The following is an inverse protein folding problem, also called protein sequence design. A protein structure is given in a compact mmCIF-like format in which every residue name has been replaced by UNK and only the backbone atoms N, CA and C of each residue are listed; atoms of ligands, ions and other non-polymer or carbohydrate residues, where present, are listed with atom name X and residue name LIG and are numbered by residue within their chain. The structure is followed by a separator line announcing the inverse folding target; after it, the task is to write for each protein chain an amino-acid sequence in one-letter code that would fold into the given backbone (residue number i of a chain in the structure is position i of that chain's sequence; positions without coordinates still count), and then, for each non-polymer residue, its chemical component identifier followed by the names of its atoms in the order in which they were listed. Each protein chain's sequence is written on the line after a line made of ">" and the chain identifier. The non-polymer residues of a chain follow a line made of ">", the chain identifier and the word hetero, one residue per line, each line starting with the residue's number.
data_IF_659319563923
#
_entry.id   IF_659319563923
#
_cell.length_a   1.000
_cell.length_b   1.000
_cell.length_c   1.000
_cell.angle_alpha   90.00
_cell.angle_beta   90.00
_cell.angle_gamma   90.00
#
_symmetry.space_group_name_H-M   'P 1'
#
loop_
_entity.id
_entity.type
_entity.pdbx_description
1 polymer ?
#
# COMPACT_ATOMS: atom_id res chain seq x y z
N UNK A 1 37.51 -30.33 38.58
CA UNK A 1 36.32 -30.78 39.35
C UNK A 1 35.20 -30.77 38.91
N UNK A 2 34.40 -31.99 38.40
CA UNK A 2 33.39 -32.20 37.80
C UNK A 2 32.12 -32.11 39.11
N UNK A 3 30.66 -31.81 39.16
CA UNK A 3 29.24 -32.25 39.16
C UNK A 3 29.40 -33.10 40.73
N UNK A 4 28.17 -33.09 41.59
CA UNK A 4 26.66 -33.31 41.30
C UNK A 4 25.76 -33.98 42.58
N UNK A 5 24.79 -33.53 42.57
CA UNK A 5 23.64 -34.68 43.53
C UNK A 5 24.34 -34.79 44.82
N UNK A 6 23.05 -34.39 45.95
CA UNK A 6 21.33 -35.09 46.20
C UNK A 6 21.64 -36.14 47.08
N UNK A 7 20.41 -35.67 47.68
CA UNK A 7 19.88 -37.06 48.39
C UNK A 7 18.37 -37.12 48.22
N UNK A 8 17.64 -37.21 47.77
CA UNK A 8 17.14 -39.37 48.14
C UNK A 8 16.60 -39.15 49.18
N UNK A 9 15.29 -39.09 49.95
CA UNK A 9 14.53 -40.60 49.89
C UNK A 9 14.45 -41.48 51.03
N UNK A 10 13.61 -42.48 51.60
CA UNK A 10 12.62 -42.99 51.04
C UNK A 10 11.72 -43.80 52.46
N UNK A 11 10.26 -43.61 51.97
CA UNK A 11 9.51 -44.63 52.25
C UNK A 11 9.54 -45.75 53.63
N UNK A 12 8.09 -46.03 53.98
CA UNK A 12 7.51 -47.51 53.42
C UNK A 12 6.16 -47.51 55.08
N UNK A 13 5.02 -47.76 54.80
CA UNK A 13 4.23 -49.10 54.05
C UNK A 13 3.46 -50.04 54.48
N UNK A 14 2.41 -50.01 54.18
CA UNK A 14 1.10 -50.96 54.69
C UNK A 14 0.02 -51.40 53.48
N UNK A 15 0.35 -52.56 53.08
CA UNK A 15 -0.99 -53.19 51.88
C UNK A 15 -2.12 -53.71 53.21
N UNK A 16 -3.43 -53.76 52.35
CA UNK A 16 -4.21 -55.44 52.11
C UNK A 16 -5.37 -55.42 50.97
N UNK A 17 -5.18 -56.11 50.12
CA UNK A 17 -6.17 -56.83 48.82
C UNK A 17 -7.72 -57.40 49.51
N UNK A 18 -8.69 -57.49 48.85
CA UNK A 18 -8.71 -57.93 47.82
C UNK A 18 -10.39 -58.17 47.17
N UNK A 19 -11.16 -58.05 46.28
CA UNK A 19 -12.09 -58.65 46.29
C UNK A 19 -12.77 -58.68 44.60
N UNK A 20 -13.11 -59.56 44.11
CA UNK A 20 -13.48 -59.50 42.68
C UNK A 20 -14.91 -60.03 42.57
N UNK A 21 -15.50 -59.23 41.97
CA UNK A 21 -16.92 -59.37 41.31
C UNK A 21 -17.16 -59.50 40.05
N UNK A 22 -17.74 -60.47 39.09
CA UNK A 22 -17.64 -60.25 37.88
C UNK A 22 -19.14 -59.73 37.61
N UNK A 23 -19.81 -58.79 36.78
CA UNK A 23 -20.91 -58.39 36.39
C UNK A 23 -21.37 -58.43 34.76
N UNK A 24 -21.61 -59.16 34.15
CA UNK A 24 -21.87 -58.89 32.74
C UNK A 24 -22.91 -58.09 32.41
N UNK A 25 -22.44 -57.20 31.74
CA UNK A 25 -24.09 -56.19 31.03
C UNK A 25 -23.37 -55.59 29.71
N UNK A 26 -24.30 -55.95 28.82
CA UNK A 26 -25.08 -56.39 27.81
C UNK A 26 -24.75 -54.95 27.37
N UNK A 27 -23.95 -55.09 26.03
CA UNK A 27 -23.40 -54.12 25.34
C UNK A 27 -25.08 -53.56 24.26
N UNK A 28 -25.21 -52.36 24.75
CA UNK A 28 -26.29 -51.83 24.07
C UNK A 28 -26.00 -50.80 23.28
N UNK A 29 -25.76 -50.93 21.66
CA UNK A 29 -25.56 -49.62 20.92
C UNK A 29 -26.51 -48.72 20.79
N UNK A 30 -25.85 -47.89 21.83
CA UNK A 30 -26.75 -46.28 21.49
C UNK A 30 -25.57 -45.51 20.70
N UNK A 31 -25.52 -45.81 19.61
CA UNK A 31 -24.57 -44.29 18.70
C UNK A 31 -25.10 -43.07 18.87
N UNK A 32 -24.61 -42.44 19.88
CA UNK A 32 -24.59 -41.11 20.37
C UNK A 32 -23.66 -40.19 18.75
N UNK A 33 -24.53 -40.24 17.77
CA UNK A 33 -24.48 -39.10 16.66
C UNK A 33 -23.37 -37.97 17.55
N UNK A 34 -22.63 -37.82 17.25
CA UNK A 34 -21.52 -36.69 18.03
C UNK A 34 -21.69 -35.37 17.15
N UNK A 35 -22.18 -34.50 17.26
CA UNK A 35 -22.31 -33.72 16.39
C UNK A 35 -20.64 -32.97 15.73
N UNK A 36 -21.14 -32.94 14.50
CA UNK A 36 -19.54 -32.79 13.39
C UNK A 36 -19.13 -31.33 14.50
N UNK A 37 -18.07 -31.46 14.69
CA UNK A 37 -17.86 -29.68 14.79
C UNK A 37 -17.52 -29.10 13.25
N UNK A 38 -18.73 -28.02 13.46
CA UNK A 38 -18.95 -27.62 12.21
C UNK A 38 -17.49 -26.83 12.10
N UNK A 39 -17.04 -26.80 11.27
CA UNK A 39 -15.52 -25.60 10.78
C UNK A 39 -16.45 -24.43 11.48
N UNK A 40 -15.96 -24.03 12.37
CA UNK A 40 -15.99 -22.96 13.24
C UNK A 40 -15.13 -22.00 12.22
N UNK A 41 -15.95 -21.80 11.03
CA UNK A 41 -15.65 -20.39 10.14
C UNK A 41 -15.17 -18.92 11.47
N UNK A 42 -13.93 -19.31 11.41
CA UNK A 42 -13.55 -18.22 12.10
C UNK A 42 -13.43 -17.03 11.08
N UNK A 43 -14.75 -16.14 11.69
CA UNK A 43 -15.02 -14.89 11.22
C UNK A 43 -14.08 -14.04 12.39
N UNK A 44 -12.87 -14.48 11.71
CA UNK A 44 -11.90 -13.18 11.43
C UNK A 44 -12.48 -12.04 10.68
N UNK A 45 -12.74 -11.20 12.06
CA UNK A 45 -13.57 -10.15 11.26
C UNK A 45 -12.49 -9.13 10.26
N UNK A 46 -12.48 -9.65 9.01
CA UNK A 46 -11.23 -9.00 8.14
C UNK A 46 -11.32 -7.36 8.19
N UNK A 47 -10.20 -7.21 9.25
CA UNK A 47 -10.21 -5.59 8.64
C UNK A 47 -9.72 -5.45 7.25
N UNK A 48 -10.64 -5.39 6.81
CA UNK A 48 -10.58 -4.87 5.08
C UNK A 48 -11.35 -4.37 4.61
N UNK A 49 -11.63 -3.56 3.62
CA UNK A 49 -11.89 -2.50 3.14
C UNK A 49 -14.00 -3.35 2.83
N UNK A 50 -14.69 -2.98 3.23
CA UNK A 50 -15.88 -3.85 3.35
C UNK A 50 -16.58 -3.03 2.29
N UNK A 51 -16.27 -3.39 0.94
CA UNK A 51 -16.87 -2.77 -0.65
C UNK A 51 -18.21 -3.43 -0.17
N UNK A 52 -19.54 -2.20 -0.32
CA UNK A 52 -20.81 -3.04 -0.34
C UNK A 52 -20.82 -3.99 -2.08
N UNK A 53 -21.95 -4.55 -2.32
CA UNK A 53 -21.78 -5.10 -3.50
C UNK A 53 -21.89 -4.56 -4.81
N UNK A 54 -22.20 -3.03 -4.89
CA UNK A 54 -22.27 -1.66 -5.46
C UNK A 54 -21.24 -0.72 -5.54
N UNK A 55 -19.65 -1.53 -5.67
CA UNK A 55 -18.39 -0.83 -5.58
C UNK A 55 -18.09 -0.32 -7.10
N UNK A 56 -18.22 0.88 -7.83
CA UNK A 56 -18.22 1.27 -9.04
C UNK A 56 -16.64 0.96 -9.63
N UNK A 57 -15.89 0.65 -9.09
CA UNK A 57 -14.41 0.49 -9.34
C UNK A 57 -14.33 -0.82 -9.73
N UNK A 58 -15.17 -2.01 -9.36
CA UNK A 58 -15.14 -3.51 -9.53
C UNK A 58 -14.46 -4.26 -10.92
N UNK A 59 -15.11 -3.33 -11.47
CA UNK A 59 -14.95 -3.91 -13.61
C UNK A 59 -12.96 -3.35 -13.43
N UNK A 60 -12.47 -2.28 -12.71
CA UNK A 60 -11.12 -1.89 -13.35
C UNK A 60 -9.87 -2.34 -12.69
N UNK A 61 -8.56 -2.51 -13.51
CA UNK A 61 -7.37 -2.59 -12.78
C UNK A 61 -7.13 -1.97 -11.48
N UNK A 62 -7.26 -2.58 -10.63
CA UNK A 62 -6.64 -2.07 -9.06
C UNK A 62 -6.20 -3.16 -7.97
N UNK A 63 -5.73 -2.63 -6.97
CA UNK A 63 -4.80 -3.45 -5.79
C UNK A 63 -5.65 -2.62 -4.78
N UNK A 64 -5.92 -3.89 -3.72
CA UNK A 64 -7.16 -3.57 -2.50
C UNK A 64 -6.08 -3.76 -1.37
N UNK A 65 -6.12 -2.93 -0.69
CA UNK A 65 -5.46 -2.74 0.43
C UNK A 65 -5.88 -3.88 1.65
N UNK A 66 -5.65 -4.59 2.19
CA UNK A 66 -6.18 -5.49 3.22
C UNK A 66 -5.99 -5.08 4.89
N UNK A 67 -4.43 -5.56 4.96
CA UNK A 67 -4.12 -5.16 6.43
C UNK A 67 -2.78 -4.67 6.52
N UNK A 68 -2.36 -4.06 7.22
CA UNK A 68 -0.85 -3.66 7.91
C UNK A 68 -0.25 -4.89 8.07
N UNK A 69 0.94 -5.20 7.71
CA UNK A 69 1.51 -6.20 8.28
C UNK A 69 2.79 -5.70 9.55
N UNK A 70 3.40 -4.94 8.99
CA UNK A 70 4.58 -4.08 9.76
C UNK A 70 4.52 -2.59 8.94
N UNK A 71 4.80 -1.39 10.02
CA UNK A 71 4.72 -0.31 9.73
C UNK A 71 6.09 0.42 10.89
N UNK A 72 7.08 0.62 10.05
CA UNK A 72 8.56 1.33 10.23
C UNK A 72 8.98 2.41 9.44
N UNK A 73 8.17 3.02 8.53
CA UNK A 73 8.52 3.51 7.43
C UNK A 73 9.44 4.70 7.99
N UNK A 74 10.76 4.70 7.22
CA UNK A 74 11.94 5.39 7.31
C UNK A 74 12.75 5.21 9.20
N UNK A 75 12.57 4.29 9.94
CA UNK A 75 12.77 3.53 10.84
C UNK A 75 12.42 4.49 11.76
N UNK A 76 10.88 5.66 11.66
CA UNK A 76 10.50 6.13 12.57
C UNK A 76 8.82 5.88 12.80
N UNK A 77 8.63 4.67 12.99
CA UNK A 77 7.73 3.81 13.91
C UNK A 77 6.36 4.12 12.85
N UNK A 78 5.31 3.52 13.33
CA UNK A 78 4.71 3.04 15.30
C UNK A 78 5.99 2.16 15.56
N UNK A 79 6.19 0.65 14.95
CA UNK A 79 6.76 -0.65 14.65
C UNK A 79 8.32 -0.45 14.85
N UNK A 80 9.10 0.55 15.44
CA UNK A 80 10.46 0.80 15.49
C UNK A 80 11.38 -0.12 15.62
N UNK A 81 11.14 -1.49 16.27
CA UNK A 81 11.40 -3.02 15.94
C UNK A 81 11.51 -3.72 15.18
N UNK A 82 10.77 -3.25 13.87
CA UNK A 82 10.61 -4.14 12.89
C UNK A 82 11.22 -3.65 11.99
N UNK A 83 11.98 -4.49 10.21
CA UNK A 83 12.59 -3.80 9.21
C UNK A 83 11.66 -2.45 8.83
N UNK A 84 12.48 -1.57 8.09
CA UNK A 84 12.09 -0.35 7.76
C UNK A 84 10.98 -0.30 6.94
N UNK A 85 10.24 0.67 6.39
CA UNK A 85 9.35 0.44 5.18
C UNK A 85 7.70 0.11 6.09
N UNK A 86 6.74 -0.06 5.02
CA UNK A 86 5.28 -0.26 5.70
C UNK A 86 4.85 -1.18 4.73
N UNK A 87 4.56 -2.50 5.15
CA UNK A 87 4.26 -3.74 4.79
C UNK A 87 2.72 -3.87 4.88
N UNK A 88 1.93 -4.03 3.50
CA UNK A 88 0.58 -3.90 3.48
C UNK A 88 0.41 -5.55 2.87
N UNK A 89 -0.49 -6.34 3.69
CA UNK A 89 -1.52 -7.45 2.54
C UNK A 89 -2.23 -6.79 1.55
N UNK A 90 -2.44 -7.30 0.29
CA UNK A 90 -3.42 -6.96 -1.00
C UNK A 90 -3.95 -7.69 -1.86
N UNK A 91 -4.74 -7.80 -2.17
CA UNK A 91 -5.43 -8.48 -3.31
C UNK A 91 -5.39 -7.46 -4.65
N UNK A 92 -5.28 -8.64 -5.81
CA UNK A 92 -5.20 -8.03 -7.31
C UNK A 92 -6.42 -7.96 -7.83
N UNK A 93 -6.86 -7.18 -8.38
CA UNK A 93 -8.11 -7.06 -8.95
C UNK A 93 -8.12 -6.57 -10.66
N UNK A 94 -8.34 -7.12 -11.44
CA UNK A 94 -8.47 -7.07 -12.85
C UNK A 94 -6.96 -6.98 -13.67
N UNK A 95 -6.05 -6.60 -12.82
CA UNK A 95 -4.73 -6.23 -12.73
C UNK A 95 -3.88 -7.38 -14.03
N UNK A 96 -4.31 -8.08 -14.41
CA UNK A 96 -3.34 -9.44 -14.84
C UNK A 96 -2.75 -9.65 -14.21
N UNK A 97 -2.21 -9.59 -12.94
CA UNK A 97 -1.32 -10.87 -12.46
C UNK A 97 -2.04 -11.82 -12.19
N UNK A 98 -1.05 -13.02 -12.35
CA UNK A 98 -1.56 -14.26 -12.26
C UNK A 98 -0.78 -14.87 -10.73
N UNK A 99 -2.06 -15.52 -10.15
CA UNK A 99 -1.11 -16.60 -8.65
C UNK A 99 -0.89 -14.73 -7.86
N UNK A 100 -1.40 -14.65 -6.92
CA UNK A 100 -1.54 -13.35 -5.94
C UNK A 100 -2.42 -13.66 -4.55
N UNK A 101 -2.16 -15.21 -4.22
CA UNK A 101 -2.51 -15.57 -2.68
C UNK A 101 -1.89 -15.27 -1.55
N UNK A 102 -0.72 -14.43 -1.94
CA UNK A 102 0.01 -13.92 -0.68
C UNK A 102 0.98 -12.64 -1.29
N UNK A 103 0.35 -11.78 -2.15
CA UNK A 103 0.43 -9.97 -2.45
C UNK A 103 1.14 -9.49 -1.37
N UNK A 104 1.98 -9.15 -1.40
CA UNK A 104 2.11 -7.78 -0.44
C UNK A 104 2.90 -6.58 -1.27
N UNK A 105 2.50 -5.64 -0.70
CA UNK A 105 2.81 -3.92 -1.49
C UNK A 105 3.54 -3.35 -0.16
N UNK A 106 4.75 -3.39 -0.64
CA UNK A 106 6.22 -2.40 0.64
C UNK A 106 6.10 -0.90 -0.03
N UNK A 107 6.16 -0.06 1.04
CA UNK A 107 6.50 1.28 0.67
C UNK A 107 7.56 1.27 1.67
N UNK A 108 8.67 1.58 0.95
CA UNK A 108 10.15 2.37 1.91
C UNK A 108 10.60 3.41 1.53
N UNK A 109 11.05 4.24 2.54
CA UNK A 109 11.64 5.71 2.43
C UNK A 109 12.72 5.33 1.66
N UNK A 110 13.12 6.14 0.63
CA UNK A 110 14.70 6.24 -0.51
C UNK A 110 15.02 7.60 0.01
N UNK A 111 16.22 7.56 0.23
CA UNK A 111 17.09 8.81 0.00
C UNK A 111 17.65 9.45 -0.64
N UNK A 112 16.89 10.88 -0.56
CA UNK A 112 17.98 11.61 -2.22
C UNK A 112 18.86 11.37 -2.23
N UNK A 113 18.81 10.62 -4.18
CA UNK A 113 19.69 10.39 -4.99
C UNK A 113 20.34 8.94 -4.82
N UNK A 114 19.31 8.65 -4.51
CA UNK A 114 19.11 6.55 -4.84
C UNK A 114 18.25 6.53 -5.72
N UNK A 115 18.83 6.82 -7.19
CA UNK A 115 18.05 6.24 -8.13
C UNK A 115 19.40 5.10 -8.83
N UNK A 116 19.12 4.03 -8.75
CA UNK A 116 19.94 2.87 -9.67
C UNK A 116 20.59 1.46 -8.69
N UNK A 117 19.49 1.10 -7.40
CA UNK A 117 19.86 -0.15 -6.69
C UNK A 117 18.47 -1.01 -6.80
N UNK A 118 19.15 -1.81 -7.15
CA UNK A 118 17.94 -3.56 -7.25
C UNK A 118 17.61 -4.06 -6.22
N UNK A 119 17.03 -5.22 -6.16
CA UNK A 119 15.84 -5.49 -5.07
C UNK A 119 16.77 -6.37 -3.85
N UNK A 120 17.87 -6.49 -4.03
CA UNK A 120 18.62 -7.30 -3.33
C UNK A 120 19.80 -6.49 -2.69
N UNK A 121 19.65 -5.49 -1.60
CA UNK A 121 20.37 -5.29 -0.31
C UNK A 121 20.13 -4.82 0.54
N UNK A 122 19.96 -5.72 1.73
CA UNK A 122 20.18 -5.66 3.07
C UNK A 122 21.37 -4.73 3.35
N UNK A 123 21.30 -4.09 4.19
CA UNK A 123 22.70 -3.30 4.79
C UNK A 123 23.01 -1.95 4.36
N UNK A 124 22.92 -0.79 5.38
CA UNK A 124 23.21 0.61 4.82
C UNK A 124 22.50 1.61 3.68
N UNK A 125 21.29 1.44 3.91
CA UNK A 125 20.29 2.71 3.92
C UNK A 125 20.71 4.08 4.76
N UNK A 126 22.22 4.75 4.10
CA UNK A 126 21.75 6.32 4.55
C UNK A 126 20.20 6.70 5.13
N UNK A 127 20.10 6.65 6.55
CA UNK A 127 18.70 6.78 6.93
C UNK A 127 17.87 8.00 6.01
N UNK A 128 16.81 7.49 5.51
CA UNK A 128 15.98 8.01 4.37
C UNK A 128 15.23 9.46 5.54
N UNK A 129 15.66 10.54 5.05
CA UNK A 129 15.32 11.56 5.50
C UNK A 129 13.39 11.76 5.51
N UNK A 130 12.84 10.80 6.16
CA UNK A 130 11.63 10.86 6.75
C UNK A 130 11.46 11.79 8.03
N UNK A 131 10.84 12.60 8.31
CA UNK A 131 10.61 13.21 9.15
C UNK A 131 8.73 13.41 10.00
N UNK A 132 8.22 12.02 10.22
CA UNK A 132 6.60 12.14 10.35
C UNK A 132 6.34 13.37 11.71
N UNK A 133 5.49 13.85 11.36
CA UNK A 133 4.99 14.42 12.84
C UNK A 133 4.19 13.58 13.61
N UNK A 134 3.33 12.28 13.36
CA UNK A 134 2.33 11.49 14.13
C UNK A 134 2.71 10.30 13.52
N UNK A 135 3.89 9.59 13.43
CA UNK A 135 4.58 8.51 12.98
C UNK A 135 2.72 7.01 13.29
N UNK A 136 2.32 7.53 14.44
CA UNK A 136 1.49 6.24 14.92
C UNK A 136 -0.14 6.36 13.82
N UNK A 137 0.20 7.60 12.95
CA UNK A 137 -1.23 7.45 12.02
C UNK A 137 -0.67 7.11 10.64
N UNK A 138 0.33 6.59 10.59
CA UNK A 138 1.41 5.59 8.91
C UNK A 138 0.61 4.82 9.10
N UNK A 139 0.13 3.62 7.65
CA UNK A 139 -0.65 2.56 7.78
C UNK A 139 -1.68 2.43 6.85
N UNK A 140 -2.80 2.51 7.97
CA UNK A 140 -4.27 2.79 7.28
C UNK A 140 -4.92 3.43 8.57
N UNK A 141 -5.15 4.30 7.84
CA UNK A 141 -6.75 5.12 9.13
C UNK A 141 -7.86 4.97 7.85
N UNK A 142 -9.29 4.37 8.61
CA UNK A 142 -10.09 4.29 7.79
C UNK A 142 -10.26 3.67 6.67
N UNK A 143 -10.66 4.04 5.22
CA UNK A 143 -10.50 3.52 3.96
C UNK A 143 -9.30 3.46 3.47
N UNK A 144 -8.15 4.12 4.15
CA UNK A 144 -7.13 4.87 3.56
C UNK A 144 -5.81 4.41 3.82
N UNK A 145 -5.01 3.96 2.83
CA UNK A 145 -3.56 3.93 3.15
C UNK A 145 -2.86 5.63 3.26
N UNK A 146 -2.42 5.77 4.48
CA UNK A 146 -1.42 6.67 5.05
C UNK A 146 -0.20 7.16 5.14
N UNK A 147 0.14 8.28 5.00
CA UNK A 147 2.15 8.67 4.99
C UNK A 147 1.99 9.81 5.55
N UNK A 148 2.43 10.18 6.92
CA UNK A 148 2.23 11.68 7.88
C UNK A 148 3.81 12.32 7.43
N UNK A 149 3.91 13.21 7.37
CA UNK A 149 4.69 14.50 6.91
C UNK A 149 4.91 15.54 8.26
N UNK A 150 5.80 16.11 8.40
CA UNK A 150 6.44 17.25 9.74
C UNK A 150 6.12 18.04 8.26
N UNK A 151 6.22 19.01 9.17
CA UNK A 151 5.45 20.63 7.61
C UNK A 151 7.19 20.93 7.41
N UNK A 152 7.07 21.46 6.45
CA UNK A 152 8.46 21.60 6.14
C UNK A 152 9.64 20.71 5.31
N UNK A 153 9.04 19.14 5.37
CA UNK A 153 9.94 18.50 5.24
C UNK A 153 9.54 17.32 3.66
N UNK A 154 9.82 16.40 3.69
CA UNK A 154 9.57 15.73 2.24
C UNK A 154 10.28 14.60 2.66
N UNK A 155 9.48 13.26 1.57
CA UNK A 155 10.08 11.98 2.05
C UNK A 155 10.10 11.22 0.18
N UNK A 156 10.92 10.89 -0.04
CA UNK A 156 10.90 10.17 -1.31
C UNK A 156 10.62 8.42 -0.78
N UNK A 157 9.42 7.79 -1.51
CA UNK A 157 8.98 6.55 -1.44
C UNK A 157 8.93 5.67 -2.39
N UNK A 158 9.15 4.45 -2.45
CA UNK A 158 9.20 3.93 -3.42
C UNK A 158 8.21 2.22 -3.21
N UNK A 159 7.39 2.20 -4.04
CA UNK A 159 6.71 1.10 -3.93
C UNK A 159 6.79 0.01 -4.87
N UNK A 160 6.47 -1.12 -3.92
CA UNK A 160 7.19 -2.54 -4.83
C UNK A 160 5.91 -3.50 -4.94
N UNK A 161 5.91 -4.44 -5.61
CA UNK A 161 4.90 -5.30 -5.24
C UNK A 161 5.90 -7.00 -5.09
N UNK A 162 5.31 -7.71 -4.09
CA UNK A 162 6.01 -8.62 -3.58
C UNK A 162 5.02 -9.90 -3.39
N UNK A 163 5.67 -11.32 -3.95
CA UNK A 163 4.80 -12.27 -3.91
C UNK A 163 5.32 -13.16 -2.49
N UNK A 164 4.89 -13.22 -1.25
CA UNK A 164 5.49 -13.88 -0.11
C UNK A 164 5.22 -15.64 0.18
N UNK A 165 4.46 -16.29 -0.95
CA UNK A 165 4.50 -17.56 -1.85
C UNK A 165 6.42 -17.67 -2.08
N UNK A 166 6.05 -17.03 -3.39
CA UNK A 166 7.04 -17.67 -4.36
C UNK A 166 8.70 -16.70 -3.66
N UNK A 167 8.49 -15.94 -2.84
CA UNK A 167 9.67 -15.45 -2.39
C UNK A 167 10.22 -14.40 -3.37
N UNK A 168 9.55 -13.53 -4.17
CA UNK A 168 10.25 -13.07 -5.25
C UNK A 168 9.33 -11.31 -5.70
N UNK A 169 9.61 -10.56 -6.46
CA UNK A 169 9.47 -9.09 -7.08
C UNK A 169 8.66 -9.40 -7.55
N UNK A 170 7.78 -8.25 -7.92
CA UNK A 170 6.05 -8.77 -8.71
C UNK A 170 6.52 -7.39 -9.54
N UNK A 171 6.43 -7.34 -11.31
CA UNK A 171 6.17 -5.96 -11.81
C UNK A 171 4.85 -6.33 -11.97
N UNK A 172 4.04 -5.41 -11.91
CA UNK A 172 2.40 -4.88 -11.83
C UNK A 172 2.59 -4.95 -13.74
N UNK A 173 1.22 -5.34 -13.69
CA UNK A 173 1.12 -5.80 -15.33
C UNK A 173 0.06 -4.46 -15.56
N UNK A 174 -0.75 -3.53 -14.84
CA UNK A 174 -1.65 -2.50 -14.63
C UNK A 174 -2.44 -2.52 -13.15
N UNK A 175 -2.32 -0.93 -12.79
CA UNK A 175 -2.94 -0.95 -11.96
C UNK A 175 -3.34 0.93 -11.95
N UNK A 176 -3.95 1.12 -10.33
CA UNK A 176 -4.05 2.63 -10.42
C UNK A 176 -3.21 3.34 -9.07
N UNK A 177 -3.26 4.71 -8.83
CA UNK A 177 -3.22 4.71 -7.50
C UNK A 177 -3.52 5.95 -7.28
N UNK A 178 -4.13 6.33 -6.61
CA UNK A 178 -5.00 7.37 -5.83
C UNK A 178 -4.82 8.23 -4.70
N UNK A 179 -4.24 9.97 -5.13
CA UNK A 179 -4.31 10.72 -3.97
C UNK A 179 -5.38 11.23 -3.69
N UNK A 180 -5.60 11.23 -2.28
CA UNK A 180 -6.78 12.11 -2.19
C UNK A 180 -6.48 13.45 -1.25
N UNK A 181 -6.98 14.70 -1.65
CA UNK A 181 -7.16 15.88 -0.25
C UNK A 181 -5.78 16.61 -0.33
N UNK A 182 -5.12 16.84 -1.43
CA UNK A 182 -3.98 17.80 -1.51
C UNK A 182 -4.24 18.85 -1.23
N UNK A 183 -3.92 19.95 -0.11
CA UNK A 183 -4.81 20.82 0.19
C UNK A 183 -3.29 21.85 0.78
N UNK A 184 -3.90 23.18 1.17
CA UNK A 184 -3.09 24.16 1.55
C UNK A 184 -3.53 24.04 3.47
N UNK A 185 -2.55 24.27 4.22
CA UNK A 185 -3.05 24.63 5.69
C UNK A 185 -3.51 26.26 5.20
N UNK A 186 -3.48 26.99 6.81
CA UNK A 186 -3.50 28.33 6.95
C UNK A 186 -3.34 29.64 5.74
N UNK A 187 -4.41 30.04 5.30
CA UNK A 187 -3.78 31.15 4.54
C UNK A 187 -3.60 31.29 3.22
N UNK A 188 -3.76 29.78 2.64
CA UNK A 188 -2.97 29.28 1.47
C UNK A 188 -1.52 28.57 0.80
N UNK A 189 -1.16 29.32 2.01
CA UNK A 189 0.61 29.21 2.06
C UNK A 189 1.42 28.54 3.18
N UNK A 190 1.06 27.87 3.80
CA UNK A 190 1.33 27.13 5.12
C UNK A 190 1.43 25.78 4.65
N UNK A 191 2.28 24.81 5.26
CA UNK A 191 1.79 23.45 5.01
C UNK A 191 1.00 22.79 3.75
N UNK A 192 1.69 23.59 2.51
CA UNK A 192 1.05 23.48 0.88
C UNK A 192 1.64 21.88 0.51
N UNK A 193 0.25 21.10 0.80
CA UNK A 193 0.92 19.44 0.14
C UNK A 193 1.05 19.82 -1.04
N UNK A 194 2.30 18.54 -1.55
CA UNK A 194 2.46 18.21 -2.53
C UNK A 194 3.25 17.04 -2.86
N UNK A 195 2.74 16.55 -4.05
CA UNK A 195 3.07 15.01 -4.68
C UNK A 195 3.92 15.21 -5.69
N UNK A 196 5.12 14.80 -5.85
CA UNK A 196 6.22 14.57 -7.07
C UNK A 196 6.25 13.41 -7.60
N UNK A 197 5.71 12.54 -8.71
CA UNK A 197 6.13 11.41 -9.48
C UNK A 197 6.06 11.43 -10.78
N UNK A 198 6.60 10.18 -11.11
CA UNK A 198 7.05 10.02 -12.40
C UNK A 198 6.71 8.34 -12.94
N UNK A 199 6.71 8.10 -13.92
CA UNK A 199 6.60 6.55 -14.77
C UNK A 199 5.34 6.30 -14.58
N UNK A 200 4.45 7.35 -14.54
CA UNK A 200 2.82 6.84 -14.81
C UNK A 200 2.53 6.90 -16.48
N UNK A 201 1.45 6.04 -16.75
CA UNK A 201 1.07 6.24 -18.26
C UNK A 201 0.17 7.46 -18.03
N UNK A 202 -0.54 7.56 -17.65
CA UNK A 202 -1.32 9.04 -17.79
C UNK A 202 -2.08 9.03 -15.86
N UNK A 203 -2.70 10.38 -16.44
CA UNK A 203 -3.24 10.80 -14.69
C UNK A 203 -4.29 11.29 -14.94
N UNK A 204 -5.28 11.41 -14.15
CA UNK A 204 -6.82 12.10 -14.27
C UNK A 204 -7.35 12.82 -12.70
N UNK A 205 -7.66 14.24 -13.20
CA UNK A 205 -8.17 15.27 -12.44
C UNK A 205 -10.11 15.65 -12.79
N UNK A 206 -9.94 16.37 -11.95
CA UNK A 206 -11.28 17.12 -12.13
C UNK A 206 -11.14 18.47 -13.23
N UNK A 207 -11.62 19.40 -13.92
CA UNK A 207 -11.49 20.45 -14.68
C UNK A 207 -11.61 21.76 -14.07
N UNK A 208 -12.15 21.34 -12.53
CA UNK A 208 -11.59 22.62 -11.96
C UNK A 208 -11.31 21.92 -10.88
N UNK A 209 -9.85 21.48 -10.64
CA UNK A 209 -9.10 20.80 -10.33
C UNK A 209 -8.19 22.28 -8.73
N UNK A 210 -8.08 21.43 -7.63
CA UNK A 210 -7.71 22.89 -6.96
C UNK A 210 -6.05 22.57 -6.93
N UNK A 211 -5.69 21.42 -7.89
CA UNK A 211 -4.41 21.09 -7.74
C UNK A 211 -3.98 21.88 -9.11
N UNK A 212 -2.22 22.95 -8.84
CA UNK A 212 -1.44 23.23 -9.61
C UNK A 212 -0.56 21.98 -9.89
N UNK A 213 -0.44 21.76 -11.55
CA UNK A 213 0.36 20.65 -11.86
C UNK A 213 1.30 21.17 -13.19
N UNK A 214 2.77 21.14 -12.89
CA UNK A 214 3.94 21.21 -13.38
C UNK A 214 4.45 20.08 -13.61
N UNK A 215 4.98 20.16 -15.22
CA UNK A 215 6.04 19.37 -15.33
C UNK A 215 7.85 19.89 -14.52
N UNK A 216 8.54 19.13 -13.71
CA UNK A 216 9.68 19.20 -13.81
C UNK A 216 10.76 18.89 -14.34
N UNK A 217 12.45 19.42 -14.28
CA UNK A 217 13.11 19.53 -15.33
C UNK A 217 13.82 18.31 -15.16
N UNK A 218 13.54 17.23 -14.50
CA UNK A 218 13.95 15.51 -13.98
C UNK A 218 12.60 14.67 -14.70
N UNK A 219 11.57 15.21 -14.99
CA UNK A 219 10.77 14.64 -16.10
C UNK A 219 9.64 14.23 -14.74
N UNK A 220 9.61 14.63 -13.93
CA UNK A 220 8.53 14.51 -12.79
C UNK A 220 7.35 15.20 -13.15
N UNK A 221 6.16 14.98 -12.79
CA UNK A 221 4.92 15.96 -12.31
C UNK A 221 5.33 16.04 -10.99
N UNK A 222 4.85 17.44 -10.95
CA UNK A 222 4.72 17.59 -9.71
C UNK A 222 3.19 18.73 -9.55
N UNK A 223 2.52 17.84 -8.35
CA UNK A 223 0.82 17.98 -8.16
C UNK A 223 0.84 19.11 -6.78
N UNK A 224 0.45 20.20 -6.72
CA UNK A 224 0.97 20.81 -5.30
C UNK A 224 -0.57 21.56 -5.11
N UNK A 225 -1.52 21.46 -4.19
CA UNK A 225 -2.63 21.93 -3.44
C UNK A 225 -2.61 23.67 -3.70
N UNK A 226 -3.79 24.39 -3.80
CA UNK A 226 -3.84 25.49 -3.82
C UNK A 226 -4.83 25.98 -3.46
N UNK A 227 -5.35 25.69 -2.19
CA UNK A 227 -6.92 25.68 -1.74
C UNK A 227 -6.32 25.85 -0.49
N UNK A 228 -7.06 26.32 1.02
CA UNK A 228 -7.03 25.70 2.01
C UNK A 228 -8.13 24.58 2.50
N UNK A 229 -7.82 23.65 3.09
CA UNK A 229 -8.60 22.75 3.79
C UNK A 229 -9.29 23.09 4.96
N UNK A 230 -9.96 21.91 5.47
CA UNK A 230 -9.92 21.38 6.91
C UNK A 230 -9.90 20.16 7.11
N UNK A 231 -10.43 19.68 8.22
CA UNK A 231 -10.29 18.22 8.57
C UNK A 231 -12.22 18.00 8.46
N UNK A 232 -12.94 18.63 8.48
CA UNK A 232 -14.29 18.18 8.13
C UNK A 232 -15.08 17.93 6.37
N UNK A 233 -13.42 18.45 5.43
CA UNK A 233 -13.78 18.09 4.28
C UNK A 233 -12.73 17.38 3.37
N UNK A 234 -12.26 16.54 3.85
CA UNK A 234 -11.27 15.04 4.21
C UNK A 234 -12.59 13.92 3.66
N UNK A 235 -12.22 13.36 2.66
CA UNK A 235 -12.73 11.88 2.36
C UNK A 235 -12.79 10.90 3.48
N UNK A 236 -13.94 10.36 3.42
CA UNK A 236 -14.01 9.19 4.55
C UNK A 236 -14.01 7.95 3.97
N UNK A 237 -14.62 8.19 2.77
CA UNK A 237 -14.80 6.88 1.44
C UNK A 237 -14.26 7.17 0.16
N UNK A 238 -13.05 6.44 -0.33
CA UNK A 238 -12.42 6.33 -1.25
C UNK A 238 -13.32 6.31 -2.78
N UNK A 239 -14.33 5.80 -2.63
CA UNK A 239 -15.71 5.60 -3.79
C UNK A 239 -16.76 6.54 -4.07
N UNK A 240 -17.05 7.52 -2.88
CA UNK A 240 -18.04 8.38 -2.68
C UNK A 240 -17.21 9.85 -2.34
N UNK A 241 -16.83 10.50 -3.45
CA UNK A 241 -16.65 12.10 -3.10
C UNK A 241 -17.28 13.01 -3.60
N UNK A 242 -17.23 13.78 -2.78
CA UNK A 242 -18.01 15.17 -2.79
C UNK A 242 -17.31 16.19 -4.17
N UNK A 243 -17.79 17.22 -4.66
CA UNK A 243 -17.10 17.72 -5.89
C UNK A 243 -15.81 18.47 -5.27
N UNK A 244 -15.57 18.97 -4.37
CA UNK A 244 -14.85 19.69 -3.57
C UNK A 244 -13.77 18.63 -3.69
N UNK A 245 -13.89 17.41 -2.63
CA UNK A 245 -12.66 16.08 -2.82
C UNK A 245 -12.62 16.28 -4.12
N UNK A 246 -13.02 15.77 -4.57
CA UNK A 246 -12.46 15.71 -6.55
C UNK A 246 -11.76 16.55 -7.11
N UNK A 247 -11.61 17.48 -6.76
CA UNK A 247 -11.14 18.87 -7.60
C UNK A 247 -9.43 18.46 -6.47
N UNK A 248 -9.86 17.93 -5.45
CA UNK A 248 -8.58 18.20 -4.46
C UNK A 248 -7.83 16.62 -4.88
N UNK A 249 -8.28 15.34 -5.92
CA UNK A 249 -8.01 14.55 -6.38
C UNK A 249 -7.20 14.19 -7.42
N UNK A 250 -5.91 13.62 -7.17
CA UNK A 250 -5.28 12.89 -8.75
C UNK A 250 -5.41 11.39 -8.84
N UNK A 251 -5.31 10.60 -9.77
CA UNK A 251 -5.59 9.52 -10.09
C UNK A 251 -4.53 9.12 -11.16
N UNK A 252 -3.75 8.42 -10.51
CA UNK A 252 -2.76 7.72 -11.83
C UNK A 252 -2.72 6.05 -12.22
N UNK A 253 -2.77 5.90 -13.65
CA UNK A 253 -2.28 4.37 -14.12
C UNK A 253 -1.26 4.31 -14.79
N UNK A 254 -0.52 3.24 -14.12
CA UNK A 254 0.14 2.39 -14.41
C UNK A 254 0.53 1.23 -15.17
N UNK A 255 1.22 1.02 -16.10
CA UNK A 255 1.70 -0.42 -16.47
C UNK A 255 2.68 -0.78 -17.00
N UNK A 256 2.91 -2.27 -16.95
CA UNK A 256 4.36 -2.62 -16.44
C UNK A 256 5.50 -2.51 -16.36
N UNK A 257 5.16 -1.80 -14.79
CA UNK A 257 6.34 -0.95 -13.86
C UNK A 257 6.62 -2.39 -12.54
N UNK A 258 8.23 -2.30 -12.50
CA UNK A 258 8.15 -2.77 -10.98
C UNK A 258 8.46 -2.39 -10.06
N UNK A 259 8.09 -1.59 -10.20
CA UNK A 259 8.04 -0.30 -8.79
C UNK A 259 7.42 0.95 -9.20
N UNK A 260 6.79 1.95 -8.10
CA UNK A 260 6.44 3.20 -8.76
C UNK A 260 7.05 4.16 -7.30
N UNK A 261 7.88 5.15 -7.85
CA UNK A 261 8.38 6.19 -6.67
C UNK A 261 7.79 7.59 -6.74
N UNK A 262 7.97 7.26 -5.93
CA UNK A 262 6.96 9.39 -5.55
C UNK A 262 7.29 10.11 -4.29
N UNK A 263 7.62 11.40 -4.39
CA UNK A 263 8.00 12.34 -3.36
C UNK A 263 6.86 12.93 -2.61
N UNK A 264 5.96 13.41 -1.81
CA UNK A 264 5.46 13.79 -0.38
C UNK A 264 5.78 14.43 -0.07
N UNK A 265 5.29 15.54 0.09
CA UNK A 265 6.25 16.63 1.17
C UNK A 265 5.14 17.73 1.63
N UNK A 266 5.37 18.54 2.31
CA UNK A 266 4.84 19.83 2.71
C UNK A 266 5.54 21.23 2.62
N UNK A 267 4.89 22.25 2.72
CA UNK A 267 5.80 23.18 3.04
C UNK A 267 5.84 24.10 3.95
N UNK A 268 6.67 24.69 4.71
CA UNK A 268 7.10 25.31 6.04
C UNK A 268 5.74 25.30 6.41
N UNK A 269 5.54 25.42 7.52
CA UNK A 269 3.87 25.40 8.60
C UNK A 269 3.87 24.76 10.38
N UNK A 270 2.98 25.04 10.82
CA UNK A 270 2.91 24.65 11.73
C UNK A 270 1.80 23.25 12.39
N UNK A 271 1.63 22.61 10.99
CA UNK A 271 0.98 21.67 11.27
C UNK A 271 1.71 20.14 10.32
N UNK A 272 1.23 19.17 10.77
CA UNK A 272 1.44 18.10 10.14
C UNK A 272 0.25 17.94 8.88
N UNK A 273 0.71 16.95 8.77
CA UNK A 273 0.15 16.45 6.74
C UNK A 273 -0.19 14.93 6.78
N UNK A 274 -1.44 14.31 6.32
CA UNK A 274 -1.19 13.34 6.39
C UNK A 274 -1.86 12.87 5.05
N UNK A 275 -0.84 11.95 4.15
CA UNK A 275 -0.91 11.74 2.66
C UNK A 275 -2.27 10.87 2.70
N UNK A 276 -3.45 10.80 1.85
CA UNK A 276 -4.35 9.54 2.06
C UNK A 276 -4.27 9.23 0.42
N UNK A 277 -3.83 8.04 0.34
CA UNK A 277 -3.88 7.38 -0.63
C UNK A 277 -4.78 5.59 -1.16
N UNK A 278 -5.26 5.48 -2.26
CA UNK A 278 -5.56 3.92 -2.35
C UNK A 278 -5.38 3.59 -3.61
N UNK A 279 -4.80 2.37 -4.04
CA UNK A 279 -4.01 1.65 -5.09
C UNK A 279 -5.17 1.36 -6.15
N UNK A 280 -6.49 2.69 -6.51
CA UNK A 280 -7.63 2.21 -7.36
C UNK A 280 -7.42 3.65 -8.00
N UNK A 281 -8.76 3.33 -9.57
CA UNK A 281 -8.46 4.38 -10.46
C UNK A 281 -9.70 5.29 -10.08
N UNK A 282 -10.16 5.54 -8.75
CA UNK A 282 -10.76 6.90 -7.99
C UNK A 282 -11.53 7.84 -9.11
N UNK A 283 -10.30 8.38 -9.53
CA UNK A 283 -11.50 9.46 -10.18
C UNK A 283 -11.93 9.18 -11.67
N UNK A 284 -12.27 7.79 -12.10
CA UNK A 284 -12.84 6.97 -13.22
C UNK A 284 -13.89 6.90 -12.87
N UNK A 285 -13.69 5.89 -11.42
CA UNK A 285 -14.92 5.13 -11.15
C UNK A 285 -15.95 5.84 -9.90
N UNK A 286 -15.05 6.57 -8.82
CA UNK A 286 -16.02 6.95 -7.86
C UNK A 286 -17.17 7.69 -7.60
N UNK A 287 -18.20 7.72 -7.07
CA UNK A 287 -19.54 8.55 -7.65
C UNK A 287 -19.10 9.87 -6.81
N UNK A 288 -20.13 10.71 -7.53
CA UNK A 288 -20.23 12.32 -7.31
C UNK A 288 -21.35 12.68 -6.36
N UNK A 289 -21.11 12.68 -4.68
CA UNK A 289 -22.39 13.13 -3.64
C UNK A 289 -22.45 14.78 -4.30
N UNK A 290 -23.27 14.56 -4.51
CA UNK A 290 -24.63 16.30 -3.99
C UNK A 290 -24.42 16.65 -3.15
N UNK A 291 -24.71 17.90 -2.92
CA UNK A 291 -25.08 18.70 -1.57
C UNK A 291 -26.31 18.28 -0.88
N UNK A 292 -27.57 17.86 -2.01
CA UNK A 292 -28.71 17.68 -1.37
C UNK A 292 -28.26 15.65 -1.19
N UNK A 293 -27.29 15.01 -1.03
CA UNK A 293 -26.99 13.89 -0.87
C UNK A 293 -27.42 12.78 -2.15
N UNK A 294 -27.33 12.78 -3.42
CA UNK A 294 -27.43 12.50 -4.39
C UNK A 294 -26.13 11.39 -4.79
N UNK A 295 -26.32 10.77 -5.56
CA UNK A 295 -25.27 10.14 -5.61
C UNK A 295 -24.78 9.88 -7.81
N UNK A 296 -24.29 10.41 -8.17
CA UNK A 296 -24.17 10.26 -9.45
C UNK A 296 -22.35 9.70 -9.65
N UNK A 297 -23.30 8.37 -10.74
CA UNK A 297 -21.68 7.61 -11.26
C UNK A 297 -20.68 8.70 -12.25
N UNK A 298 -19.23 8.30 -12.34
CA UNK A 298 -18.44 8.96 -12.37
C UNK A 298 -18.79 9.97 -14.08
N UNK A 299 -19.17 9.16 -14.59
CA UNK A 299 -19.72 9.38 -15.96
C UNK A 299 -21.04 9.92 -16.43
N UNK A 300 -22.00 10.34 -15.00
CA UNK A 300 -22.81 10.98 -15.15
C UNK A 300 -22.95 11.96 -16.32
N UNK A 301 -23.53 12.56 -16.96
CA UNK A 301 -23.90 13.45 -17.36
C UNK A 301 -23.90 14.50 -16.98
N UNK A 302 -24.60 14.91 -15.65
CA UNK A 302 -24.96 15.86 -15.43
C UNK A 302 -24.18 15.86 -14.08
N UNK A 303 -22.83 14.93 -13.76
CA UNK A 303 -21.34 15.07 -12.79
C UNK A 303 -21.56 16.42 -13.09
N UNK A 304 -21.14 17.42 -12.12
CA UNK A 304 -20.31 18.75 -11.93
C UNK A 304 -19.32 18.62 -12.20
N UNK A 305 -18.59 17.77 -12.25
CA UNK A 305 -17.01 17.53 -12.71
C UNK A 305 -16.97 16.64 -14.04
N UNK A 306 -15.93 17.08 -15.25
CA UNK A 306 -15.80 16.24 -15.87
C UNK A 306 -14.02 15.81 -15.60
N UNK A 307 -13.65 15.13 -16.33
CA UNK A 307 -12.28 14.46 -15.80
C UNK A 307 -11.22 15.14 -17.13
N UNK A 308 -10.33 15.54 -16.54
CA UNK A 308 -9.27 15.57 -17.72
C UNK A 308 -8.09 15.01 -17.62
N UNK A 309 -8.04 13.99 -19.03
CA UNK A 309 -6.44 13.25 -18.46
C UNK A 309 -5.49 14.05 -19.26
N UNK A 310 -3.78 14.08 -18.20
CA UNK A 310 -3.46 14.14 -18.47
C UNK A 310 -2.03 13.27 -18.72
N UNK A 311 -1.07 13.48 -19.77
CA UNK A 311 -0.17 12.34 -19.95
C UNK A 311 1.04 12.07 -18.68
N UNK A 312 1.65 11.07 -18.83
CA UNK A 312 2.94 10.68 -17.73
C UNK A 312 4.06 10.67 -19.68
N UNK A 313 5.31 11.03 -18.29
CA UNK A 313 6.85 10.88 -19.06
C UNK A 313 7.27 9.20 -18.65
N UNK A 314 6.03 8.28 -19.78
CA UNK A 314 7.02 7.19 -20.20
C UNK A 314 8.07 6.82 -20.52
N UNK A 315 9.31 6.72 -19.50
CA UNK A 315 10.88 6.47 -20.13
C UNK A 315 10.61 5.44 -20.44
N UNK A 316 10.82 4.68 -21.66
CA UNK A 316 10.70 3.31 -21.70
C UNK A 316 12.42 2.96 -21.60
N UNK A 317 12.67 2.38 -20.36
CA UNK A 317 13.89 1.39 -20.49
C UNK A 317 14.71 1.39 -21.38
N UNK A 318 16.14 1.46 -21.57
CA UNK A 318 16.50 1.12 -22.56
C UNK A 318 16.71 -0.43 -22.71
N UNK A 319 15.85 -0.99 -24.07
CA UNK A 319 16.01 -1.80 -24.57
C UNK A 319 17.51 -2.28 -24.67
N UNK A 320 17.77 -3.41 -24.05
CA UNK A 320 19.05 -4.03 -24.27
C UNK A 320 20.07 -4.25 -25.98
N UNK A 321 21.16 -2.97 -25.85
CA UNK A 321 21.67 -2.41 -27.38
C UNK A 321 22.62 -4.16 -27.53
N UNK A 322 21.70 -4.68 -28.74
CA UNK A 322 22.89 -5.98 -29.22
C UNK A 322 24.20 -5.52 -29.63
N UNK A 323 25.28 -5.89 -28.94
CA UNK A 323 26.53 -6.24 -29.15
C UNK A 323 26.43 -6.85 -30.63
N UNK A 324 26.35 -5.81 -31.91
CA UNK A 324 27.04 -6.63 -32.80
C UNK A 324 29.13 -6.61 -32.73
N UNK A 325 29.19 -7.34 -32.53
CA UNK A 325 30.76 -7.30 -32.34
C UNK A 325 31.18 -6.89 -33.59
N UNK A 326 31.77 -6.32 -34.44
CA UNK A 326 32.63 -6.34 -35.42
C UNK A 326 34.43 -6.23 -35.61
N UNK A 327 34.18 -7.59 -35.85
CA UNK A 327 35.35 -8.36 -35.90
C UNK A 327 36.31 -7.54 -36.98
N UNK A 328 37.58 -7.15 -36.45
CA UNK A 328 38.32 -5.98 -37.19
C UNK A 328 39.50 -7.40 -37.75
N UNK A 329 38.90 -7.63 -38.70
CA UNK A 329 40.19 -8.32 -39.01
C UNK A 329 41.36 -7.31 -39.78
N UNK A 330 43.17 -7.82 -38.91
CA UNK A 330 43.60 -7.01 -39.74
C UNK A 330 44.16 -7.72 -40.73
N UNK A 331 44.15 -7.03 -42.53
CA UNK A 331 44.77 -7.72 -42.88
C UNK A 331 46.54 -6.68 -42.98
N UNK A 332 47.42 -7.44 -42.37
CA UNK A 332 48.83 -7.35 -43.24
C UNK A 332 49.07 -7.35 -44.53
N UNK A 333 49.39 -6.77 -45.69
CA UNK A 333 50.23 -6.58 -46.52
C UNK A 333 51.90 -6.66 -46.69
N UNK A 334 51.61 -8.08 -46.90
CA UNK A 334 53.13 -7.97 -47.80
C UNK A 334 53.68 -7.97 -49.22
N UNK A 335 53.84 -6.75 -49.79
CA UNK A 335 55.10 -6.42 -50.89
C UNK A 335 55.49 -5.08 -50.44
#
# INVERSE_FOLDING_TARGET
>A
QRSVLGSRAARRGASVTAAVVAVFLVATLLTRSTPSPLPRAALQARVGLDEADDDPCNAMPFLRIMSVVSNNLGGKGPETEKPEGIVYEAEAHNTGLNNSDDLQIRINAVSEGYFNHGADEGANVSDASYHPEWPKVNGITGNFGTINIHPGTNVTVRMTGYDATEDQSITFPKFAMTFFDLDTGKDGIHSVEFLKINNFRNYYVSNETELEIRQEGDGATKFTGTIEGSGDDNPTDPIVLTKQQKDRTVSFVFQDVPEVIFQLGASPGETGRVFQFVMRPVMRCARTKLADGTLLDADDPNSPISLVEGSGSVHVAPTLALLLGVAMVVSQHIL
#
